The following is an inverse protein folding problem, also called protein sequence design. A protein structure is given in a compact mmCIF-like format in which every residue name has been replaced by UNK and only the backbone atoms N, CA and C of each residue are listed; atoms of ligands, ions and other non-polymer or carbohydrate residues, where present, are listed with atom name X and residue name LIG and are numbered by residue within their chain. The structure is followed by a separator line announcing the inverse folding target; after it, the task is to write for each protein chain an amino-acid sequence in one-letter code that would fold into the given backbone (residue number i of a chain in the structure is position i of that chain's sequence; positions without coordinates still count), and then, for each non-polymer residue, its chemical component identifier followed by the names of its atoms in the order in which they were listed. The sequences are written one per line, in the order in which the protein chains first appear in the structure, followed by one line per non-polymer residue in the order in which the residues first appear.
data_IF_068761690223
#
_entry.id   IF_068761690223
#
_cell.length_a   1.000
_cell.length_b   1.000
_cell.length_c   1.000
_cell.angle_alpha   90.00
_cell.angle_beta   90.00
_cell.angle_gamma   90.00
#
_symmetry.space_group_name_H-M   'P 1'
#
loop_
_entity.id
_entity.type
_entity.pdbx_description
1 polymer ?
#
# COMPACT_ATOMS: atom_id res chain seq x y z
N UNK A 1 5.45 -29.65 20.43
CA UNK A 1 5.33 -28.00 20.60
C UNK A 1 5.31 -27.69 19.24
N UNK A 2 4.14 -27.31 18.78
CA UNK A 2 3.44 -26.58 17.43
C UNK A 2 4.12 -25.53 17.65
N UNK A 3 5.55 -24.87 16.79
CA UNK A 3 6.03 -24.14 16.76
C UNK A 3 4.62 -23.35 15.64
N UNK A 4 4.71 -22.29 16.39
CA UNK A 4 3.17 -21.62 15.67
C UNK A 4 4.77 -20.35 14.90
N UNK A 5 4.68 -19.97 13.29
CA UNK A 5 5.86 -19.13 12.88
C UNK A 5 4.64 -17.54 13.10
N UNK A 6 4.13 -18.12 14.14
CA UNK A 6 3.50 -15.93 14.00
C UNK A 6 4.25 -15.46 14.87
N UNK A 7 5.57 -15.46 15.15
CA UNK A 7 6.25 -14.51 15.93
C UNK A 7 6.86 -13.35 15.45
N UNK A 8 7.24 -13.46 14.07
CA UNK A 8 7.48 -12.72 13.16
C UNK A 8 6.37 -11.53 12.98
N UNK A 9 4.89 -12.42 12.53
CA UNK A 9 3.39 -11.62 12.61
C UNK A 9 3.05 -11.13 13.66
N UNK A 10 4.10 -11.45 14.77
CA UNK A 10 3.17 -10.25 16.27
C UNK A 10 3.54 -9.36 16.15
N UNK A 11 4.83 -8.93 15.40
CA UNK A 11 5.37 -7.12 14.85
C UNK A 11 4.64 -6.62 14.30
N UNK A 12 3.78 -6.04 14.68
CA UNK A 12 2.88 -4.46 13.95
C UNK A 12 3.37 -4.30 12.20
N UNK A 13 4.88 -3.99 12.37
CA UNK A 13 5.05 -3.57 10.96
C UNK A 13 5.49 -4.61 10.06
N UNK A 14 6.05 -5.87 10.80
CA UNK A 14 6.03 -7.46 10.08
C UNK A 14 4.38 -7.82 9.05
N UNK A 15 3.71 -7.67 10.32
CA UNK A 15 2.05 -8.18 9.84
C UNK A 15 1.67 -7.26 8.74
N UNK A 16 2.30 -5.64 8.93
CA UNK A 16 1.35 -4.91 8.26
C UNK A 16 2.02 -4.99 6.43
N UNK A 17 3.78 -5.44 7.17
CA UNK A 17 4.36 -5.95 5.58
C UNK A 17 4.05 -6.86 4.99
N UNK A 18 3.56 -7.89 5.70
CA UNK A 18 2.99 -9.65 4.86
C UNK A 18 1.40 -8.92 4.41
N UNK A 19 0.87 -8.41 4.88
CA UNK A 19 -0.57 -8.43 4.55
C UNK A 19 -0.28 -7.12 3.09
N UNK A 20 0.75 -5.99 3.50
CA UNK A 20 0.55 -5.41 1.75
C UNK A 20 1.61 -6.40 0.37
N UNK A 21 2.23 -7.56 0.93
CA UNK A 21 2.84 -8.29 0.19
C UNK A 21 1.43 -9.25 -0.36
N UNK A 22 0.38 -9.51 0.36
CA UNK A 22 -0.57 -10.86 -0.27
C UNK A 22 -1.58 -9.98 -0.88
N UNK A 23 -2.20 -8.28 -0.64
CA UNK A 23 -2.98 -7.61 -0.71
C UNK A 23 -3.18 -7.22 -1.95
N UNK A 24 -1.27 -6.41 -1.82
CA UNK A 24 -1.06 -5.58 -2.65
C UNK A 24 0.59 -6.16 -3.51
N UNK A 25 0.43 -7.39 -4.28
CA UNK A 25 1.64 -8.18 -4.65
C UNK A 25 2.28 -7.13 -5.90
N UNK A 26 1.81 -6.13 -6.28
CA UNK A 26 2.32 -4.95 -7.73
C UNK A 26 2.65 -3.63 -6.46
N UNK A 27 3.01 -3.74 -5.57
CA UNK A 27 2.60 -2.69 -4.52
C UNK A 27 1.38 -1.88 -4.25
N UNK A 28 1.41 -0.38 -4.04
CA UNK A 28 0.73 0.18 -3.71
C UNK A 28 0.61 1.51 -5.09
N UNK A 29 0.50 1.00 -6.14
CA UNK A 29 0.55 1.38 -7.39
C UNK A 29 -1.05 1.32 -8.16
N UNK A 30 -0.65 2.23 -8.89
CA UNK A 30 -1.81 2.21 -10.52
C UNK A 30 -2.30 0.56 -11.01
N UNK A 31 -2.99 0.33 -10.52
CA UNK A 31 -3.41 -1.17 -11.24
C UNK A 31 -2.93 -1.36 -12.94
N UNK A 32 -3.00 -0.22 -13.36
CA UNK A 32 -2.70 -0.41 -14.73
C UNK A 32 -1.62 -0.08 -15.07
N UNK A 33 -0.41 0.07 -14.22
CA UNK A 33 0.93 0.58 -14.45
C UNK A 33 1.66 1.71 -14.72
N UNK A 34 0.22 2.61 -14.82
CA UNK A 34 0.73 4.59 -15.01
C UNK A 34 1.43 5.29 -14.16
N UNK A 35 2.42 5.60 -14.82
CA UNK A 35 3.46 6.23 -13.97
C UNK A 35 3.02 7.40 -12.80
N UNK A 36 3.54 7.47 -11.82
CA UNK A 36 3.03 8.41 -10.62
C UNK A 36 4.28 9.76 -10.18
N UNK A 37 3.41 11.30 -10.97
CA UNK A 37 4.28 12.05 -10.84
C UNK A 37 4.34 12.56 -9.81
N UNK A 38 5.82 13.23 -9.52
CA UNK A 38 6.03 13.37 -7.92
C UNK A 38 5.52 14.89 -7.93
N UNK A 39 4.88 14.94 -6.58
CA UNK A 39 4.15 15.92 -6.09
C UNK A 39 2.11 15.45 -6.56
N UNK A 40 1.74 14.38 -6.67
CA UNK A 40 0.36 14.35 -7.06
C UNK A 40 -0.30 14.56 -5.56
N UNK A 41 -1.30 15.01 -5.83
CA UNK A 41 -2.46 15.41 -4.75
C UNK A 41 -3.26 14.47 -4.28
N UNK A 42 -2.82 13.84 -3.04
CA UNK A 42 -4.21 12.78 -3.17
C UNK A 42 -4.98 12.96 -2.72
N UNK A 43 -5.96 12.17 -3.61
CA UNK A 43 -7.08 12.06 -3.19
C UNK A 43 -7.86 12.06 -1.65
N UNK A 44 -7.07 11.39 -1.12
CA UNK A 44 -7.44 11.33 0.53
C UNK A 44 -6.46 10.86 1.10
N UNK A 45 -5.76 11.56 2.41
CA UNK A 45 -5.11 11.17 3.12
C UNK A 45 -5.12 11.20 4.94
N UNK A 46 -6.44 10.30 4.99
CA UNK A 46 -7.02 9.86 6.42
C UNK A 46 -6.39 9.29 7.01
N UNK A 47 -5.26 8.04 6.68
CA UNK A 47 -5.36 7.03 6.68
C UNK A 47 -3.71 6.47 6.94
N UNK A 48 -3.02 7.76 7.26
CA UNK A 48 -1.64 7.60 7.15
C UNK A 48 -1.22 6.16 7.56
N UNK A 49 0.38 5.64 7.07
CA UNK A 49 0.78 6.28 6.00
C UNK A 49 -0.06 5.99 4.68
N UNK A 50 -0.96 5.13 4.43
CA UNK A 50 -1.86 5.29 3.39
C UNK A 50 -2.43 6.42 2.93
N UNK A 51 -2.26 6.70 1.53
CA UNK A 51 -2.80 7.96 1.05
C UNK A 51 -3.74 6.85 -0.31
N UNK A 52 -5.19 7.17 -0.36
CA UNK A 52 -5.81 7.24 -1.38
C UNK A 52 -5.33 8.36 -2.75
N UNK A 53 -4.73 8.06 -3.56
CA UNK A 53 -4.44 8.61 -5.09
C UNK A 53 -5.57 8.34 -6.30
N UNK A 54 -5.39 9.44 -7.02
CA UNK A 54 -6.37 9.46 -8.42
C UNK A 54 -5.07 9.16 -9.68
N UNK A 55 -5.06 8.33 -10.10
CA UNK A 55 -4.48 8.11 -11.19
C UNK A 55 -4.42 9.36 -12.22
N UNK A 56 -3.64 10.36 -12.72
CA UNK A 56 -3.72 11.22 -13.65
C UNK A 56 -4.00 10.67 -15.15
N UNK A 57 -3.85 9.45 -15.25
CA UNK A 57 -3.89 8.84 -16.70
C UNK A 57 -4.94 8.31 -16.94
N UNK A 58 -5.51 7.16 -16.26
CA UNK A 58 -6.68 6.75 -16.24
C UNK A 58 -7.98 6.86 -15.41
N UNK A 59 -7.89 7.87 -14.17
CA UNK A 59 -8.53 8.29 -13.05
C UNK A 59 -8.60 7.15 -12.21
N UNK A 60 -8.53 5.99 -12.23
CA UNK A 60 -8.46 4.91 -11.38
C UNK A 60 -7.74 5.28 -9.81
N UNK A 61 -8.59 4.84 -8.84
CA UNK A 61 -8.74 5.53 -7.47
C UNK A 61 -7.87 4.24 -6.83
N UNK A 62 -6.16 4.36 -6.57
CA UNK A 62 -5.26 3.29 -5.41
C UNK A 62 -4.81 3.68 -4.60
N UNK A 63 -4.80 2.85 -3.81
CA UNK A 63 -3.82 3.08 -2.20
C UNK A 63 -2.14 3.13 -2.27
N UNK A 64 -1.74 3.86 -1.85
CA UNK A 64 -0.21 4.31 -2.22
C UNK A 64 0.39 4.63 -0.45
N UNK A 65 1.48 4.24 -0.62
CA UNK A 65 2.24 4.63 0.72
C UNK A 65 2.69 6.45 1.04
N UNK A 66 2.42 7.04 1.24
CA UNK A 66 3.33 8.49 2.10
C UNK A 66 4.25 7.86 2.12
N UNK A 67 5.65 9.16 1.52
CA UNK A 67 7.19 9.11 1.80
C UNK A 67 7.34 9.32 2.97
#
# INVERSE_FOLDING_TARGET
MIRFPLTDLLDQQEYYNFLLEILHPQGLCCPYGHFLPAGQCPHRGDRAPILDDRCRECGTVFNRLAP
#
